data_IF_700758797017
#
_entry.id   IF_700758797017
#
_cell.length_a   1.000
_cell.length_b   1.000
_cell.length_c   1.000
_cell.angle_alpha   90.00
_cell.angle_beta   90.00
_cell.angle_gamma   90.00
#
_symmetry.space_group_name_H-M   'P 1'
#
loop_
_entity.id
_entity.type
_entity.pdbx_description
1 polymer ?
#
# COMPACT_ATOMS: atom_id res chain seq x y z
N UNK A 1 6.73 19.63 6.08
CA UNK A 1 7.36 19.47 4.58
C UNK A 1 6.82 18.83 3.68
N UNK A 2 6.83 18.91 2.16
CA UNK A 2 6.62 18.12 1.28
C UNK A 2 8.41 17.43 1.51
N UNK A 3 8.86 16.36 0.74
CA UNK A 3 10.16 16.36 0.18
C UNK A 3 10.37 16.65 -0.94
N UNK A 4 11.27 17.30 -1.24
CA UNK A 4 12.20 17.82 -2.67
C UNK A 4 11.99 17.22 -3.42
N UNK A 5 12.16 16.20 -3.82
CA UNK A 5 12.01 14.53 -4.97
C UNK A 5 11.13 13.70 -4.35
N UNK A 6 9.64 13.99 -4.46
CA UNK A 6 8.78 13.13 -4.04
C UNK A 6 8.90 11.84 -4.61
N UNK A 7 9.52 10.66 -4.50
CA UNK A 7 9.44 9.48 -5.90
C UNK A 7 9.66 8.54 -4.73
N UNK A 8 9.09 7.43 -4.84
CA UNK A 8 9.08 5.80 -4.07
C UNK A 8 10.39 5.53 -4.62
N UNK A 9 11.22 5.22 -3.22
CA UNK A 9 12.10 4.45 -3.11
C UNK A 9 12.07 3.20 -3.52
N UNK A 10 12.72 2.40 -4.33
CA UNK A 10 13.19 1.37 -4.61
C UNK A 10 13.85 0.32 -3.37
N UNK A 11 14.94 0.93 -2.86
CA UNK A 11 15.87 0.66 -2.09
C UNK A 11 15.03 0.82 -0.30
N UNK A 12 15.48 0.32 0.91
CA UNK A 12 15.32 1.20 1.96
C UNK A 12 15.81 2.34 2.11
N UNK A 13 15.46 3.19 3.53
CA UNK A 13 16.02 4.56 3.55
C UNK A 13 17.66 3.94 3.78
N UNK A 14 18.27 2.88 4.83
CA UNK A 14 19.02 2.75 5.26
C UNK A 14 20.27 2.47 4.09
N UNK A 15 19.30 1.50 3.63
CA UNK A 15 20.00 0.80 2.02
C UNK A 15 21.14 2.45 0.93
N UNK A 16 20.16 2.90 1.03
CA UNK A 16 20.20 4.50 0.30
C UNK A 16 21.35 5.22 0.98
N UNK A 17 21.30 5.79 1.93
CA UNK A 17 21.95 6.27 3.22
C UNK A 17 23.57 5.69 2.95
N UNK A 18 23.71 4.16 2.74
CA UNK A 18 24.58 4.00 3.05
C UNK A 18 25.57 3.69 1.28
N UNK A 19 24.53 3.92 0.31
CA UNK A 19 25.39 4.06 -0.87
C UNK A 19 25.64 5.40 -1.33
N UNK A 20 24.74 6.52 -0.48
CA UNK A 20 24.93 7.41 -0.52
C UNK A 20 25.71 8.26 -0.10
N UNK A 21 26.28 7.93 1.20
CA UNK A 21 27.51 8.09 2.48
C UNK A 21 25.91 9.67 3.08
N UNK A 22 24.73 9.57 3.50
CA UNK A 22 23.88 10.88 3.38
C UNK A 22 23.14 10.04 5.25
N UNK A 23 23.11 10.55 5.73
CA UNK A 23 21.80 10.25 6.91
C UNK A 23 20.67 9.60 6.56
N UNK A 24 19.40 8.48 7.11
CA UNK A 24 18.66 8.32 7.07
C UNK A 24 17.57 9.36 6.92
N UNK A 25 17.61 10.47 7.74
CA UNK A 25 17.02 11.37 7.66
C UNK A 25 16.97 12.47 6.74
N UNK A 26 17.85 12.61 5.96
CA UNK A 26 17.78 13.12 4.99
C UNK A 26 17.64 12.12 3.71
N UNK A 27 17.83 11.52 3.42
CA UNK A 27 16.84 9.83 2.09
C UNK A 27 15.60 10.14 2.39
N UNK A 28 14.94 10.38 3.96
CA UNK A 28 13.21 10.01 4.02
C UNK A 28 12.58 11.68 3.71
N UNK A 29 13.67 12.95 3.92
CA UNK A 29 13.16 14.34 3.88
C UNK A 29 13.07 14.55 2.14
N UNK A 30 14.59 13.92 1.47
CA UNK A 30 14.48 14.21 0.11
C UNK A 30 13.53 13.14 -0.99
N UNK A 31 13.44 12.06 -0.19
CA UNK A 31 12.07 10.69 -1.04
C UNK A 31 11.68 10.46 -0.36
N UNK A 32 10.66 11.21 0.48
CA UNK A 32 9.83 10.18 0.69
C UNK A 32 8.51 10.56 0.26
N UNK A 33 7.30 9.40 -0.28
CA UNK A 33 6.42 9.77 -0.82
C UNK A 33 5.75 10.24 -0.45
N UNK A 34 4.72 11.14 -1.11
CA UNK A 34 3.62 11.86 -0.23
C UNK A 34 2.63 11.33 0.40
N UNK A 35 2.13 11.47 1.33
CA UNK A 35 1.24 10.90 2.42
C UNK A 35 -0.14 10.60 1.20
N UNK A 36 -0.37 11.22 0.30
CA UNK A 36 -1.92 11.30 -0.76
C UNK A 36 -1.55 10.70 -0.95
N UNK A 37 -0.47 9.98 -2.16
CA UNK A 37 -0.41 8.98 -2.98
C UNK A 37 0.11 7.73 -2.42
N UNK A 38 0.52 7.88 -1.07
CA UNK A 38 0.36 6.30 -0.43
C UNK A 38 -0.61 6.04 0.21
N UNK A 39 -1.60 6.58 0.06
CA UNK A 39 -3.05 6.46 0.86
C UNK A 39 -3.82 6.11 -0.75
N UNK A 40 -3.58 6.49 -1.57
CA UNK A 40 -4.25 6.40 -2.99
C UNK A 40 -3.94 5.02 -3.10
N UNK A 41 -2.89 4.76 -3.12
CA UNK A 41 -1.99 3.38 -3.17
C UNK A 41 -2.83 2.23 -2.51
N UNK A 42 -2.59 2.40 -1.16
CA UNK A 42 -3.11 1.87 -0.27
C UNK A 42 -4.90 1.28 -0.92
N UNK A 43 -6.04 2.28 -0.87
CA UNK A 43 -7.27 2.39 -1.28
C UNK A 43 -6.89 1.96 -2.48
N UNK A 44 -6.72 2.20 -3.83
CA UNK A 44 -6.74 1.52 -5.04
C UNK A 44 -6.45 -0.49 -4.68
N UNK A 45 -5.97 -0.69 -3.96
CA UNK A 45 -5.61 -2.59 -3.73
C UNK A 45 -6.96 -2.39 -2.56
N UNK A 46 -7.56 -1.78 -1.66
CA UNK A 46 -8.82 -2.20 -0.85
C UNK A 46 -10.23 -2.27 -2.10
N UNK A 47 -9.96 -0.99 -3.01
CA UNK A 47 -10.82 -1.46 -4.09
C UNK A 47 -10.86 -2.29 -4.94
N UNK A 48 -9.58 -2.41 -5.45
CA UNK A 48 -9.50 -3.89 -6.37
C UNK A 48 -10.10 -5.21 -5.68
N UNK A 49 -9.98 -5.57 -4.59
CA UNK A 49 -10.64 -6.56 -3.69
C UNK A 49 -11.59 -6.33 -3.00
N UNK A 50 -12.33 -5.45 -3.09
CA UNK A 50 -13.60 -4.99 -2.79
C UNK A 50 -14.82 -5.26 -4.40
N UNK A 51 -13.83 -4.88 -5.45
CA UNK A 51 -14.33 -5.25 -6.84
C UNK A 51 -14.63 -6.87 -6.89
N UNK A 52 -13.56 -7.74 -7.07
CA UNK A 52 -13.27 -8.89 -7.29
C UNK A 52 -14.64 -9.72 -5.79
N UNK A 53 -14.42 -9.49 -4.84
CA UNK A 53 -15.35 -9.91 -3.74
C UNK A 53 -16.51 -9.67 -4.23
N UNK A 54 -17.09 -8.29 -4.77
CA UNK A 54 -17.90 -8.45 -5.31
C UNK A 54 -18.84 -9.30 -6.75
N UNK A 55 -17.80 -9.80 -7.38
CA UNK A 55 -18.10 -10.31 -7.99
C UNK A 55 -18.18 -12.01 -7.25
N UNK A 56 -17.79 -12.56 -5.98
CA UNK A 56 -17.57 -13.48 -5.59
C UNK A 56 -17.18 -14.68 -5.42
N UNK A 57 -15.59 -13.54 -5.95
CA UNK A 57 -14.25 -14.59 -5.52
C UNK A 57 -14.40 -15.30 -4.00
N UNK A 58 -13.23 -16.24 -4.10
CA UNK A 58 -13.26 -16.68 -2.54
C UNK A 58 -11.62 -15.54 -2.45
N UNK A 59 -11.59 -15.34 -1.13
CA UNK A 59 -10.24 -15.03 -0.40
C UNK A 59 -8.88 -15.04 -1.38
N UNK A 60 -8.62 -16.83 -1.20
CA UNK A 60 -7.69 -17.45 -2.21
C UNK A 60 -7.25 -17.01 -3.53
N UNK A 61 -8.45 -16.66 -4.14
CA UNK A 61 -8.66 -16.26 -5.83
C UNK A 61 -8.01 -15.09 -6.04
N UNK A 62 -8.53 -14.37 -4.90
CA UNK A 62 -8.55 -12.78 -4.90
C UNK A 62 -6.94 -12.61 -4.56
N UNK A 63 -6.30 -13.75 -3.82
CA UNK A 63 -4.73 -13.34 -3.63
C UNK A 63 -3.86 -13.67 -4.40
N UNK A 64 -4.59 -14.92 -5.48
CA UNK A 64 -3.72 -15.22 -6.22
C UNK A 64 -3.45 -14.41 -7.47
N UNK A 65 -5.10 -13.50 -7.42
CA UNK A 65 -5.39 -12.48 -8.73
C UNK A 65 -4.39 -11.47 -8.57
N UNK A 66 -4.32 -10.66 -7.10
CA UNK A 66 -3.91 -9.61 -6.74
C UNK A 66 -2.46 -9.46 -6.73
N UNK A 67 -1.61 -10.64 -5.79
CA UNK A 67 -0.51 -11.07 -5.62
C UNK A 67 -0.57 -10.53 -4.50
N UNK A 68 -1.73 -9.89 -3.58
CA UNK A 68 -1.65 -9.85 -2.26
C UNK A 68 -1.90 -11.04 -0.90
N UNK A 69 -1.01 -10.79 0.42
CA UNK A 69 -0.98 -12.05 0.89
C UNK A 69 -2.60 -12.09 1.64
N UNK A 70 -2.75 -13.58 1.54
CA UNK A 70 -3.79 -14.38 1.83
C UNK A 70 -4.56 -13.45 3.28
N UNK A 71 -3.80 -13.14 4.36
CA UNK A 71 -3.68 -12.14 5.52
C UNK A 71 -4.18 -10.62 5.26
N UNK A 72 -3.96 -9.99 4.59
CA UNK A 72 -4.04 -9.03 3.70
C UNK A 72 -5.70 -8.90 2.57
N UNK A 73 -5.48 -9.74 2.19
CA UNK A 73 -6.95 -9.40 1.78
C UNK A 73 -7.86 -10.06 2.31
N UNK A 74 -7.88 -10.66 3.45
CA UNK A 74 -8.85 -11.39 4.52
C UNK A 74 -9.52 -10.46 5.00
N UNK A 75 -8.37 -9.24 5.50
CA UNK A 75 -8.67 -8.25 6.27
C UNK A 75 -9.52 -7.30 5.29
N UNK A 76 -9.00 -7.37 3.60
CA UNK A 76 -9.58 -5.88 3.28
C UNK A 76 -11.01 -6.61 2.57
N UNK A 77 -11.38 -8.13 3.02
CA UNK A 77 -12.60 -8.15 2.93
C UNK A 77 -13.72 -7.98 3.82
N UNK A 78 -13.10 -8.51 5.10
CA UNK A 78 -13.81 -7.78 6.60
C UNK A 78 -14.01 -6.63 6.66
N UNK A 79 -13.19 -5.37 5.96
CA UNK A 79 -13.72 -4.05 6.15
C UNK A 79 -15.06 -3.37 4.79
N UNK A 80 -14.66 -4.12 3.90
CA UNK A 80 -15.74 -4.10 2.99
C UNK A 80 -16.99 -5.08 3.30
N UNK A 81 -17.12 -6.07 4.11
CA UNK A 81 -18.28 -6.25 4.16
C UNK A 81 -19.00 -5.99 5.19
N UNK A 82 -18.02 -4.95 6.37
CA UNK A 82 -18.08 -4.47 7.36
C UNK A 82 -19.11 -2.98 6.87
N UNK A 83 -18.46 -2.36 5.76
CA UNK A 83 -18.92 -1.05 5.35
C UNK A 83 -20.09 -1.28 4.58
N UNK A 84 -20.81 -2.49 4.09
CA UNK A 84 -21.72 -3.13 3.16
C UNK A 84 -23.41 -2.94 4.37
N UNK A 85 -22.70 -3.44 5.40
CA UNK A 85 -23.44 -3.39 6.67
C UNK A 85 -23.72 -2.26 7.27
N UNK A 86 -24.77 -1.48 6.89
CA UNK A 86 -25.26 -0.01 7.64
C UNK A 86 -26.04 -1.01 8.65
N UNK A 87 -26.08 -0.41 10.07
CA UNK A 87 -26.79 -0.50 11.07
C UNK A 87 -28.27 -0.58 10.61
#
# INVERSE_FOLDING_TARGET
MVAENPVRRKKTARELAEQLGISQSTVRRLMAEPRADFLARANAKRQQVAELRATGLSVRAIAQETGISKSAVGRYVQEYEQQKQPA
#
